data_IF_757323051105
#
_entry.id   IF_757323051105
#
_cell.length_a   1.000
_cell.length_b   1.000
_cell.length_c   1.000
_cell.angle_alpha   90.00
_cell.angle_beta   90.00
_cell.angle_gamma   90.00
#
_symmetry.space_group_name_H-M   'P 1'
#
loop_
_entity.id
_entity.type
_entity.pdbx_description
1 polymer ?
#
# COMPACT_ATOMS: atom_id res chain seq x y z
N UNK A 1 10.85 13.74 -0.56
CA UNK A 1 11.09 12.47 0.09
C UNK A 1 10.27 12.81 1.07
N UNK A 2 9.20 11.64 2.01
CA UNK A 2 8.67 11.72 2.93
C UNK A 2 9.82 11.96 4.30
N UNK A 3 9.44 12.14 5.36
CA UNK A 3 10.31 12.45 6.78
C UNK A 3 10.93 10.90 7.02
N UNK A 4 9.83 9.78 6.50
CA UNK A 4 10.73 8.47 7.01
C UNK A 4 11.68 7.68 5.69
N UNK A 5 12.11 8.84 4.85
CA UNK A 5 12.99 8.24 3.61
C UNK A 5 12.53 7.82 2.44
N UNK A 6 10.88 7.74 3.10
CA UNK A 6 10.07 6.68 1.58
C UNK A 6 10.05 7.78 0.57
N UNK A 7 10.32 7.02 -0.97
CA UNK A 7 9.51 7.60 -2.34
C UNK A 7 7.97 7.34 -2.39
N UNK A 8 7.86 8.76 -2.12
CA UNK A 8 5.91 9.17 -2.48
C UNK A 8 5.78 10.05 -3.87
N UNK A 9 4.90 9.07 -4.39
CA UNK A 9 4.77 9.42 -5.98
C UNK A 9 3.38 9.56 -5.84
N UNK A 10 2.74 10.05 -6.79
CA UNK A 10 1.13 9.89 -7.70
C UNK A 10 0.81 8.86 -7.67
N UNK A 11 -0.25 8.62 -7.54
CA UNK A 11 -0.72 7.43 -7.58
C UNK A 11 -0.37 6.23 -6.43
N UNK A 12 0.36 6.38 -5.54
CA UNK A 12 1.01 5.59 -4.17
C UNK A 12 -0.04 5.63 -3.24
N UNK A 13 -0.03 4.71 -2.65
CA UNK A 13 -0.63 4.94 -1.37
C UNK A 13 0.10 5.17 0.15
N UNK A 14 -0.38 5.83 0.76
CA UNK A 14 0.18 6.31 2.05
C UNK A 14 -0.77 6.25 3.14
N UNK A 15 -0.15 6.51 4.55
CA UNK A 15 -0.33 7.04 5.66
C UNK A 15 -0.90 8.34 6.49
N UNK A 16 -1.67 8.89 6.51
CA UNK A 16 -1.79 10.41 6.72
C UNK A 16 -2.84 10.52 8.21
N UNK A 17 -2.33 11.50 8.76
CA UNK A 17 -2.94 12.05 9.84
C UNK A 17 -4.26 13.44 9.83
N UNK A 18 -5.16 12.95 9.99
CA UNK A 18 -6.19 13.96 10.18
C UNK A 18 -6.87 13.85 11.58
N UNK A 19 -7.02 15.17 12.35
CA UNK A 19 -7.43 15.17 13.52
C UNK A 19 -6.82 14.28 14.45
N UNK A 20 -6.10 13.73 14.74
CA UNK A 20 -5.25 12.79 15.52
C UNK A 20 -5.43 11.29 14.80
N UNK A 21 -6.76 10.55 13.60
CA UNK A 21 -6.73 10.03 13.23
C UNK A 21 -5.76 9.47 12.22
N UNK A 22 -5.66 8.04 11.95
CA UNK A 22 -4.48 7.66 10.94
C UNK A 22 -5.41 6.91 9.89
N UNK A 23 -5.15 7.33 8.81
CA UNK A 23 -6.09 7.31 7.20
C UNK A 23 -5.70 6.50 6.25
N UNK A 24 -5.79 5.73 5.58
CA UNK A 24 -5.22 5.20 4.17
C UNK A 24 -5.26 6.18 2.87
N UNK A 25 -4.76 7.01 2.24
CA UNK A 25 -5.46 7.55 1.42
C UNK A 25 -4.26 6.96 -0.03
N UNK A 26 -4.97 7.56 -1.27
CA UNK A 26 -4.09 7.28 -2.76
C UNK A 26 -3.73 8.60 -3.13
N UNK A 27 -2.66 9.38 -3.23
CA UNK A 27 -1.86 10.22 -3.90
C UNK A 27 -2.38 10.62 -4.64
N UNK A 28 -3.42 11.73 -4.99
CA UNK A 28 -4.21 12.14 -5.84
C UNK A 28 -3.04 13.38 -6.50
N UNK A 29 -2.72 14.31 -5.57
CA UNK A 29 -1.68 15.15 -6.32
C UNK A 29 -0.64 15.30 -5.62
N UNK A 30 0.95 15.92 -5.09
CA UNK A 30 1.32 16.49 -4.81
C UNK A 30 1.20 18.42 -4.80
N UNK A 31 1.30 19.09 -3.50
CA UNK A 31 1.33 19.89 -3.83
C UNK A 31 2.77 21.11 -3.98
N UNK A 32 3.17 21.87 -4.11
CA UNK A 32 4.34 22.62 -4.07
C UNK A 32 3.28 24.02 -4.49
N UNK A 33 3.42 25.38 -3.37
CA UNK A 33 3.38 26.67 -3.27
C UNK A 33 4.01 27.44 -4.04
N UNK A 34 5.46 27.24 -4.08
CA UNK A 34 6.59 27.64 -4.61
C UNK A 34 7.97 27.00 -5.57
N UNK A 35 7.67 25.94 -6.62
CA UNK A 35 8.51 25.09 -7.30
C UNK A 35 9.88 26.17 -7.63
N UNK A 36 9.39 27.38 -7.57
CA UNK A 36 11.42 27.92 -7.52
C UNK A 36 12.21 27.97 -6.13
N UNK A 37 11.53 27.25 -4.94
CA UNK A 37 12.17 27.32 -3.35
C UNK A 37 12.70 26.46 -3.81
N UNK A 38 12.90 25.11 -4.60
CA UNK A 38 14.07 24.00 -4.06
C UNK A 38 14.08 23.29 -3.21
N UNK A 39 13.91 23.80 -2.39
CA UNK A 39 13.83 22.30 -1.31
C UNK A 39 13.43 21.52 -1.34
N UNK A 40 12.46 21.19 -2.58
CA UNK A 40 12.08 19.72 -2.68
C UNK A 40 11.05 19.04 -1.56
N UNK A 41 10.63 19.51 -0.61
CA UNK A 41 9.76 19.61 0.42
C UNK A 41 8.60 19.63 -0.12
N UNK A 42 7.53 19.15 0.20
CA UNK A 42 6.13 19.10 -0.53
C UNK A 42 5.81 20.27 0.41
N UNK A 43 4.43 21.27 0.05
CA UNK A 43 3.60 21.97 1.03
C UNK A 43 2.27 21.58 1.11
N UNK A 44 1.97 19.97 0.22
CA UNK A 44 1.02 18.77 0.70
C UNK A 44 0.62 18.32 -0.21
N UNK A 45 -0.26 17.33 0.43
CA UNK A 45 -0.67 16.53 -0.23
C UNK A 45 -2.37 16.00 -0.39
N UNK A 46 -2.97 15.58 -1.72
CA UNK A 46 -4.03 15.59 -2.21
C UNK A 46 -4.51 14.06 -2.64
N UNK A 47 -4.97 13.78 -1.06
CA UNK A 47 -5.18 12.66 -1.05
C UNK A 47 -7.07 12.09 -1.00
N UNK A 48 -6.91 10.85 -2.18
CA UNK A 48 -8.33 10.45 -1.81
C UNK A 48 -8.13 9.42 -0.67
N UNK A 49 -9.79 9.41 -0.21
CA UNK A 49 -9.51 8.63 1.24
C UNK A 49 -10.00 7.64 0.86
N UNK A 50 -8.96 6.33 1.19
CA UNK A 50 -9.39 4.65 1.40
C UNK A 50 -10.03 4.43 2.45
N UNK A 51 -10.71 3.30 2.49
CA UNK A 51 -11.16 2.60 3.66
C UNK A 51 -10.74 1.40 3.31
N UNK A 52 -10.14 0.74 4.67
CA UNK A 52 -9.92 -0.76 4.95
C UNK A 52 -11.08 -1.09 5.59
N UNK A 53 -11.20 -2.82 5.13
CA UNK A 53 -12.26 -3.34 5.19
C UNK A 53 -11.64 -4.22 6.99
N UNK A 54 -12.31 -5.06 7.84
CA UNK A 54 -11.43 -6.10 8.41
C UNK A 54 -11.51 -7.39 8.39
N UNK A 55 -12.94 -7.61 7.22
CA UNK A 55 -12.58 -9.20 6.49
C UNK A 55 -11.44 -9.21 6.16
N UNK A 56 -10.90 -10.49 6.77
CA UNK A 56 -9.93 -11.09 6.02
C UNK A 56 -9.31 -11.45 4.16
N UNK A 57 -9.30 -10.80 3.94
CA UNK A 57 -8.19 -11.92 2.64
C UNK A 57 -8.02 -13.18 2.65
N UNK A 58 -7.80 -13.63 1.55
CA UNK A 58 -6.76 -15.06 1.46
C UNK A 58 -5.39 -15.08 2.07
N UNK A 59 -5.20 -13.56 1.97
CA UNK A 59 -3.63 -13.52 2.28
C UNK A 59 -3.92 -13.27 4.02
N UNK A 60 -4.95 -12.84 4.91
CA UNK A 60 -5.29 -12.58 6.47
C UNK A 60 -4.72 -10.70 6.33
N UNK A 61 -4.85 -10.45 5.14
CA UNK A 61 -5.15 -8.50 5.48
C UNK A 61 -6.08 -8.03 4.51
N UNK A 62 -6.13 -7.00 5.24
CA UNK A 62 -7.53 -5.99 4.65
C UNK A 62 -7.60 -5.52 3.94
N UNK A 63 -8.74 -5.56 3.19
CA UNK A 63 -8.75 -5.27 1.99
C UNK A 63 -9.12 -3.47 2.04
N UNK A 64 -8.86 -2.70 0.74
CA UNK A 64 -8.58 -1.32 0.77
C UNK A 64 -9.56 -1.32 -0.70
N UNK A 65 -10.36 -0.20 -0.16
CA UNK A 65 -11.32 0.80 -1.00
C UNK A 65 -11.25 1.92 -1.04
N UNK A 66 -10.83 2.65 -2.37
CA UNK A 66 -11.35 3.92 -2.48
C UNK A 66 -12.62 4.46 -2.69
N UNK A 67 -12.62 5.53 -1.68
CA UNK A 67 -14.23 6.27 -1.42
C UNK A 67 -14.34 7.55 -2.11
N UNK A 68 -15.42 8.42 -2.98
CA UNK A 68 -15.43 9.57 -3.46
C UNK A 68 -15.37 10.67 -2.27
N UNK A 69 -14.01 10.76 -1.54
CA UNK A 69 -13.47 12.12 -0.67
C UNK A 69 -12.50 12.23 -1.58
N UNK A 70 -11.74 13.13 -1.00
CA UNK A 70 -10.36 14.11 -1.06
C UNK A 70 -10.70 14.92 0.00
N UNK A 71 -9.39 14.67 0.37
CA UNK A 71 -8.91 15.56 1.57
C UNK A 71 -7.14 16.45 1.63
N UNK A 72 -6.85 17.32 1.82
CA UNK A 72 -5.94 17.94 1.53
C UNK A 72 -4.76 17.37 3.30
N UNK A 73 -3.91 17.01 3.40
CA UNK A 73 -2.89 16.94 4.30
C UNK A 73 -1.53 17.49 4.03
N UNK A 74 -1.14 18.34 4.64
CA UNK A 74 0.46 18.46 4.91
C UNK A 74 1.16 18.01 5.16
N UNK A 75 1.02 16.73 6.07
CA UNK A 75 2.17 15.67 6.53
C UNK A 75 1.40 14.04 6.04
N UNK A 76 2.15 13.18 5.61
CA UNK A 76 2.10 11.73 5.07
C UNK A 76 2.76 11.17 6.25
N UNK A 77 2.69 10.30 6.61
CA UNK A 77 3.47 9.32 8.04
C UNK A 77 4.51 8.18 7.16
N UNK A 78 3.97 7.49 6.10
CA UNK A 78 5.01 6.73 5.13
C UNK A 78 3.83 6.18 3.78
N UNK A 79 5.00 5.82 3.07
CA UNK A 79 4.17 4.67 1.91
C UNK A 79 3.98 3.48 2.46
N UNK A 80 2.61 3.02 2.27
CA UNK A 80 2.09 1.40 2.40
C UNK A 80 2.17 1.31 1.40
N UNK A 81 1.69 -0.62 0.99
CA UNK A 81 2.22 -1.11 -0.07
C UNK A 81 0.98 -1.66 -0.18
N UNK A 82 -0.01 -1.08 -1.29
CA UNK A 82 -1.39 -1.97 -1.97
C UNK A 82 -1.01 -2.73 -2.68
N UNK A 83 -1.55 -4.05 -3.19
CA UNK A 83 -1.47 -4.72 -3.78
C UNK A 83 -2.78 -5.44 -4.28
N UNK A 84 -2.72 -6.09 -5.38
CA UNK A 84 -4.18 -6.96 -5.49
C UNK A 84 -3.98 -7.75 -5.56
N UNK A 85 -5.35 -8.99 -4.54
CA UNK A 85 -5.47 -9.90 -4.28
C UNK A 85 -5.25 -11.05 -5.48
N UNK A 86 -4.44 -11.52 -6.09
CA UNK A 86 -4.53 -11.87 -6.89
C UNK A 86 -5.04 -13.42 -7.75
N UNK A 87 -4.81 -13.80 -6.19
CA UNK A 87 -5.30 -15.18 -5.57
C UNK A 87 -7.03 -15.79 -6.15
N UNK A 88 -7.51 -14.17 -5.63
CA UNK A 88 -8.67 -14.21 -5.83
C UNK A 88 -9.59 -13.51 -7.48
N UNK A 89 -8.71 -13.34 -7.77
CA UNK A 89 -9.39 -12.53 -8.54
C UNK A 89 -8.52 -13.34 -10.31
N UNK A 90 -8.25 -14.63 -10.36
CA UNK A 90 -8.56 -15.73 -11.16
C UNK A 90 -9.38 -16.18 -11.76
N UNK A 91 -9.52 -16.11 -13.14
CA UNK A 91 -8.92 -15.71 -13.83
C UNK A 91 -8.31 -14.49 -14.58
N UNK A 92 -9.10 -13.38 -14.36
CA UNK A 92 -8.82 -11.76 -14.49
C UNK A 92 -7.46 -11.17 -14.28
N UNK A 93 -6.91 -11.25 -13.40
CA UNK A 93 -4.94 -11.50 -13.46
C UNK A 93 -4.24 -12.45 -14.27
N UNK A 94 -3.82 -12.10 -15.42
CA UNK A 94 -3.40 -13.38 -16.41
C UNK A 94 -1.99 -12.86 -16.45
N UNK A 95 -1.06 -14.27 -16.96
CA UNK A 95 0.32 -14.39 -17.35
C UNK A 95 0.19 -13.06 -18.78
N UNK A 96 0.92 -12.05 -18.58
CA UNK A 96 0.97 -11.43 -20.11
C UNK A 96 2.42 -11.21 -20.20
N UNK A 97 3.74 -11.87 -19.76
CA UNK A 97 4.95 -12.09 -20.08
C UNK A 97 5.53 -12.77 -19.28
N UNK A 98 7.14 -13.00 -19.50
CA UNK A 98 8.19 -13.49 -18.77
C UNK A 98 9.13 -12.16 -17.95
N UNK A 99 9.74 -12.24 -17.06
CA UNK A 99 11.01 -11.06 -16.36
C UNK A 99 11.96 -12.32 -15.88
N UNK A 100 13.29 -12.19 -16.26
CA UNK A 100 14.37 -12.94 -15.53
C UNK A 100 14.37 -12.41 -13.91
N UNK A 101 14.46 -12.99 -13.51
CA UNK A 101 14.87 -12.99 -11.60
C UNK A 101 15.78 -12.61 -11.87
N UNK A 102 16.20 -11.63 -10.94
CA UNK A 102 17.28 -11.14 -10.32
C UNK A 102 17.55 -11.28 -8.78
N UNK A 103 18.57 -12.14 -8.50
CA UNK A 103 18.69 -12.69 -6.89
C UNK A 103 20.39 -12.31 -6.58
N UNK A 104 20.49 -11.23 -5.44
CA UNK A 104 21.84 -11.05 -5.06
C UNK A 104 22.39 -9.65 -6.25
N UNK A 105 21.52 -9.18 -7.03
CA UNK A 105 22.06 -8.18 -7.86
C UNK A 105 22.01 -8.79 -9.48
N UNK A 106 22.36 -10.18 -9.17
CA UNK A 106 22.75 -11.20 -10.38
C UNK A 106 21.27 -11.51 -11.46
N UNK A 107 21.41 -10.91 -12.41
CA UNK A 107 20.39 -11.88 -13.36
C UNK A 107 20.62 -13.10 -13.48
N UNK A 108 19.48 -14.11 -13.19
CA UNK A 108 19.93 -15.55 -12.82
C UNK A 108 19.24 -16.31 -14.51
N UNK A 109 18.97 -17.36 -14.79
CA UNK A 109 18.43 -17.81 -15.80
C UNK A 109 17.22 -18.13 -15.43
N UNK A 110 16.45 -17.88 -14.12
CA UNK A 110 14.78 -18.14 -13.86
C UNK A 110 14.58 -17.20 -14.11
N UNK A 111 13.24 -17.62 -14.54
CA UNK A 111 11.98 -16.27 -14.70
C UNK A 111 11.16 -16.45 -13.99
N UNK A 112 10.24 -15.44 -14.02
CA UNK A 112 8.88 -15.47 -13.49
C UNK A 112 7.80 -14.71 -14.64
N UNK A 113 6.85 -15.47 -14.58
CA UNK A 113 5.26 -14.44 -15.08
C UNK A 113 5.15 -12.92 -14.67
N UNK A 114 4.93 -12.31 -14.81
CA UNK A 114 4.81 -10.65 -15.39
C UNK A 114 2.94 -10.82 -15.13
N UNK A 115 2.66 -10.49 -14.07
CA UNK A 115 1.10 -10.49 -14.06
C UNK A 115 0.66 -9.19 -14.58
N UNK A 116 -0.25 -9.53 -15.69
CA UNK A 116 -1.14 -8.00 -16.03
C UNK A 116 -2.25 -8.05 -14.94
N UNK A 117 -2.52 -7.37 -14.22
CA UNK A 117 -3.57 -6.93 -13.32
C UNK A 117 -4.64 -5.86 -14.23
N UNK A 118 -5.60 -6.76 -15.27
CA UNK A 118 -7.07 -6.37 -15.57
C UNK A 118 -7.74 -5.60 -14.74
N UNK A 119 -8.66 -4.76 -14.96
CA UNK A 119 -9.50 -4.25 -13.70
C UNK A 119 -10.69 -5.26 -13.38
N UNK A 120 -11.33 -5.03 -11.87
CA UNK A 120 -11.35 -3.90 -10.96
C UNK A 120 -10.10 -3.59 -10.06
N UNK A 121 -10.02 -2.35 -9.68
CA UNK A 121 -9.41 -2.11 -8.53
C UNK A 121 -10.16 -1.99 -7.55
N UNK A 122 -10.81 -2.78 -7.31
CA UNK A 122 -11.90 -3.22 -6.05
C UNK A 122 -11.38 -4.35 -5.13
N UNK A 123 -10.34 -5.27 -5.68
CA UNK A 123 -9.77 -6.17 -5.00
C UNK A 123 -8.10 -6.03 -4.73
N UNK A 124 -7.90 -4.61 -3.83
CA UNK A 124 -6.70 -4.02 -3.23
C UNK A 124 -6.55 -4.65 -2.07
N UNK A 125 -5.52 -5.05 -1.29
CA UNK A 125 -5.48 -5.53 -0.14
C UNK A 125 -4.29 -4.42 0.46
N UNK A 126 -4.12 -4.20 1.74
CA UNK A 126 -2.71 -3.28 2.20
C UNK A 126 -2.29 -4.38 3.26
N UNK A 127 -0.41 -4.33 2.59
CA UNK A 127 0.09 -5.00 3.14
C UNK A 127 0.36 -4.32 4.63
N UNK A 128 -0.32 -5.47 5.62
CA UNK A 128 0.26 -4.82 6.75
C UNK A 128 1.80 -5.52 7.83
N UNK A 129 2.45 -6.02 6.95
CA UNK A 129 3.37 -7.11 7.55
C UNK A 129 4.72 -5.99 6.79
N UNK A 130 4.63 -4.97 6.40
CA UNK A 130 5.51 -3.69 6.27
C UNK A 130 6.17 -3.58 7.45
N UNK A 131 7.69 -3.92 7.38
CA UNK A 131 8.48 -3.78 8.72
C UNK A 131 8.76 -2.38 9.20
N UNK A 132 9.33 -1.47 8.25
CA UNK A 132 9.63 -0.62 8.15
C UNK A 132 9.10 0.46 9.11
N UNK A 133 7.78 0.34 8.84
CA UNK A 133 6.68 1.19 9.23
C UNK A 133 5.36 0.63 9.71
N UNK A 134 5.83 -0.79 10.92
CA UNK A 134 4.66 -1.13 11.28
C UNK A 134 4.33 -0.75 12.69
N UNK A 135 4.55 0.51 13.06
CA UNK A 135 4.37 1.01 13.69
C UNK A 135 3.16 1.35 13.50
N UNK A 136 2.70 2.19 12.37
CA UNK A 136 1.46 3.24 11.84
C UNK A 136 0.58 1.65 11.12
N UNK A 137 1.04 0.69 10.75
CA UNK A 137 0.36 -0.29 9.98
C UNK A 137 -0.11 -1.31 11.10
N UNK A 138 -0.01 -1.45 12.47
CA UNK A 138 -1.01 -2.39 13.31
C UNK A 138 -2.24 -1.83 13.43
N UNK A 139 -2.76 -0.66 13.54
CA UNK A 139 -4.16 -0.52 13.22
C UNK A 139 -4.84 -1.11 12.39
N UNK A 140 -4.64 -1.34 11.34
CA UNK A 140 -5.01 -2.23 10.20
C UNK A 140 -4.95 -3.58 10.91
N UNK A 141 -4.45 -4.18 10.83
CA UNK A 141 -4.02 -5.81 11.26
C UNK A 141 -5.07 -6.16 11.60
N UNK A 142 -5.92 -7.59 10.93
CA UNK A 142 -6.91 -8.23 11.53
C UNK A 142 -5.94 -9.24 12.62
N UNK A 143 -6.52 -8.89 13.73
CA UNK A 143 -6.32 -10.17 14.84
C UNK A 143 -6.32 -11.13 14.46
N UNK A 144 -5.06 -11.81 14.99
CA UNK A 144 -4.61 -13.62 14.42
C UNK A 144 -5.47 -13.70 16.07
N UNK A 145 -6.37 -14.96 15.78
CA UNK A 145 -7.03 -15.70 17.09
C UNK A 145 -5.70 -16.18 17.94
N UNK A 146 -6.20 -15.80 19.07
CA UNK A 146 -5.21 -16.72 19.76
C UNK A 146 -4.56 -17.73 19.52
N UNK A 147 -3.52 -18.32 19.56
CA UNK A 147 -3.22 -20.10 19.66
C UNK A 147 -3.18 -20.66 20.98
N UNK A 148 -4.31 -21.65 21.01
CA UNK A 148 -4.19 -22.77 22.67
C UNK A 148 -3.45 -22.78 23.11
N UNK A 149 -2.47 -22.91 24.17
CA UNK A 149 -1.38 -23.06 24.62
C UNK A 149 -1.18 -24.91 24.70
N UNK A 150 -2.61 -25.60 24.74
CA UNK A 150 -3.08 -27.03 24.32
C UNK A 150 -2.75 -27.64 23.07
N UNK A 151 -2.78 -26.60 21.66
CA UNK A 151 -2.62 -27.00 20.40
C UNK A 151 -1.04 -27.44 20.00
N UNK A 152 -0.16 -27.09 21.07
CA UNK A 152 1.05 -26.99 20.98
C UNK A 152 2.15 -28.06 21.01
N UNK A 153 1.23 -29.16 21.63
CA UNK A 153 1.85 -30.90 21.77
C UNK A 153 1.59 -31.98 20.85
#
# INVERSE_FOLDING_TARGET
ILVNGDRCNRGKYVLATLNGQVYVGRVIEILEADPSSGDGDPDGFLLQRCVCSIDPSSYSMPYVASVDEWHSFQHVLCAVNVQHACSEMNPVCTPSGQAAVTQERKTTAHTRAIIQHTKPEDRLILNTAQMRDAVNLQGFRIPTSAIDEDDTL
#
